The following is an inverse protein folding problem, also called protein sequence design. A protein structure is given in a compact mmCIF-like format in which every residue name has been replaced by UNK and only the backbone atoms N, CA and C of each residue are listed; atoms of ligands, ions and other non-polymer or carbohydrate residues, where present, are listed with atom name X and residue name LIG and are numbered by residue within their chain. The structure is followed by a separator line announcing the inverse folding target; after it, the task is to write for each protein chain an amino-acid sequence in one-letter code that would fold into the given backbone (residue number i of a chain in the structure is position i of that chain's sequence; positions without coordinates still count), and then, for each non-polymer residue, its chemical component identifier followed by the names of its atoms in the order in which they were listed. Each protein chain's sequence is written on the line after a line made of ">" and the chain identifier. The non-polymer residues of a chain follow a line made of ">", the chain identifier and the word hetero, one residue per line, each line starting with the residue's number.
data_IF_754580476161
#
_entry.id   IF_754580476161
#
_cell.length_a   1.000
_cell.length_b   1.000
_cell.length_c   1.000
_cell.angle_alpha   90.00
_cell.angle_beta   90.00
_cell.angle_gamma   90.00
#
_symmetry.space_group_name_H-M   'P 1'
#
loop_
_entity.id
_entity.type
_entity.pdbx_description
1 polymer ?
#
# COMPACT_ATOMS: atom_id res chain seq x y z
N UNK A 1 -3.90 43.91 27.08
CA UNK A 1 -3.88 43.05 27.30
C UNK A 1 -5.35 42.07 26.11
N UNK A 2 -6.03 42.51 25.75
CA UNK A 2 -6.75 41.82 25.10
C UNK A 2 -6.34 42.16 23.49
N UNK A 3 -5.92 43.31 22.45
CA UNK A 3 -5.00 43.12 21.56
C UNK A 3 -3.93 42.02 21.76
N UNK A 4 -3.31 42.10 22.53
CA UNK A 4 -2.46 41.10 22.64
C UNK A 4 -2.61 39.14 22.36
N UNK A 5 -4.02 38.93 23.17
CA UNK A 5 -4.03 37.52 22.80
C UNK A 5 -4.99 37.63 21.41
N UNK A 6 -5.62 39.01 20.94
CA UNK A 6 -5.86 38.52 19.73
C UNK A 6 -5.08 38.53 18.89
N UNK A 7 -3.69 39.24 18.51
CA UNK A 7 -2.52 39.28 17.51
C UNK A 7 -1.95 37.71 17.80
N UNK A 8 -2.13 37.32 18.94
CA UNK A 8 -1.39 35.90 19.21
C UNK A 8 -2.10 34.59 18.56
N UNK A 9 -3.67 35.38 18.46
CA UNK A 9 -4.68 33.98 17.89
C UNK A 9 -4.64 34.12 16.56
N UNK A 10 -4.65 35.62 16.02
CA UNK A 10 -4.63 35.39 14.33
C UNK A 10 -3.16 35.02 13.79
N UNK A 11 -1.89 34.90 14.56
CA UNK A 11 -0.55 34.05 14.38
C UNK A 11 -1.05 32.95 14.22
N UNK A 12 -1.58 31.76 15.07
CA UNK A 12 -2.18 30.83 15.52
C UNK A 12 -2.86 30.68 13.93
N UNK A 13 -3.24 31.28 13.77
CA UNK A 13 -4.73 30.83 12.26
C UNK A 13 -3.97 31.08 11.33
N UNK A 14 -2.88 32.03 11.07
CA UNK A 14 -1.68 32.02 10.14
C UNK A 14 -0.98 30.67 10.46
N UNK A 15 -0.75 29.59 11.29
CA UNK A 15 0.12 28.62 11.62
C UNK A 15 -0.86 27.26 11.33
N UNK A 16 -1.68 27.75 11.44
CA UNK A 16 -2.69 26.35 11.10
C UNK A 16 -3.09 26.12 9.51
N UNK A 17 -2.98 27.19 8.86
CA UNK A 17 -3.42 27.24 7.40
C UNK A 17 -2.26 27.08 6.72
N UNK A 18 -1.28 27.40 7.11
CA UNK A 18 0.31 26.89 6.47
C UNK A 18 0.07 25.62 6.93
N UNK A 19 -0.25 24.70 8.18
CA UNK A 19 -0.08 23.63 8.32
C UNK A 19 -1.12 22.63 7.27
N UNK A 20 -2.48 23.10 7.35
CA UNK A 20 -3.18 22.79 6.28
C UNK A 20 -2.87 22.72 4.70
N UNK A 21 -2.24 23.77 4.38
CA UNK A 21 -1.34 23.55 2.98
C UNK A 21 -0.47 22.49 2.74
N UNK A 22 0.62 22.52 3.92
CA UNK A 22 1.59 21.54 3.66
C UNK A 22 0.64 19.80 3.91
N UNK A 23 -0.27 19.92 4.33
CA UNK A 23 -0.95 18.06 4.50
C UNK A 23 -1.48 18.37 2.98
N UNK A 24 -2.20 19.07 2.96
CA UNK A 24 -2.88 19.19 1.29
C UNK A 24 -1.58 18.59 -0.31
N UNK A 25 -0.62 19.65 0.37
CA UNK A 25 0.85 19.01 -0.56
C UNK A 25 1.07 17.58 -0.72
N UNK A 26 0.75 16.86 0.74
CA UNK A 26 1.80 15.87 1.05
C UNK A 26 0.44 14.87 0.55
N UNK A 27 -0.93 14.91 0.43
CA UNK A 27 -1.90 14.20 -0.09
C UNK A 27 -1.77 14.26 -1.93
N UNK A 28 -1.47 15.31 -2.54
CA UNK A 28 -1.26 15.49 -3.63
C UNK A 28 0.42 14.58 -3.81
N UNK A 29 0.74 14.63 -3.40
CA UNK A 29 2.46 13.83 -3.53
C UNK A 29 1.85 12.54 -2.95
N UNK A 30 1.71 11.98 -2.14
CA UNK A 30 0.90 10.63 -2.46
C UNK A 30 -0.29 10.14 -4.06
N UNK A 31 -0.91 11.06 -4.44
CA UNK A 31 -1.88 10.80 -5.26
C UNK A 31 -1.02 10.97 -6.41
N UNK A 32 -0.08 11.47 -6.62
CA UNK A 32 0.81 11.33 -7.56
C UNK A 32 1.60 10.60 -8.33
N UNK A 33 2.56 10.33 -7.22
CA UNK A 33 3.45 9.17 -6.94
C UNK A 33 3.75 8.50 -5.38
N UNK A 34 3.13 7.49 -5.31
CA UNK A 34 3.34 6.61 -4.58
C UNK A 34 5.31 6.70 -3.73
N UNK A 35 5.92 6.68 -4.70
CA UNK A 35 7.27 6.09 -4.94
C UNK A 35 7.98 7.51 -4.34
N UNK A 36 7.53 8.60 -5.00
CA UNK A 36 7.93 10.00 -4.11
C UNK A 36 7.47 10.50 -2.66
N UNK A 37 6.27 9.75 -2.26
CA UNK A 37 6.36 10.27 -1.17
C UNK A 37 7.06 10.19 0.18
N UNK A 38 7.21 10.60 0.82
CA UNK A 38 8.26 10.67 2.27
C UNK A 38 7.89 10.85 3.28
N UNK A 39 7.15 9.38 4.21
CA UNK A 39 6.68 9.34 4.92
C UNK A 39 7.20 9.75 6.72
N UNK A 40 8.29 10.30 6.42
CA UNK A 40 8.76 11.00 7.28
C UNK A 40 8.56 13.03 7.45
N UNK A 41 7.70 13.53 6.50
CA UNK A 41 7.16 14.41 5.95
C UNK A 41 6.09 14.43 7.28
N UNK A 42 5.21 13.68 6.42
CA UNK A 42 3.58 13.17 7.35
C UNK A 42 4.11 13.07 8.78
N UNK A 43 5.35 12.15 9.58
CA UNK A 43 5.45 12.30 11.22
C UNK A 43 6.17 13.92 11.63
N UNK A 44 6.41 14.66 10.72
CA UNK A 44 6.85 15.79 11.43
C UNK A 44 5.57 16.12 11.21
N UNK A 45 4.74 16.67 10.64
CA UNK A 45 3.44 17.32 10.63
C UNK A 45 2.46 16.97 11.89
N UNK A 46 2.36 15.69 11.97
CA UNK A 46 2.02 14.56 13.12
C UNK A 46 1.93 15.01 14.05
N UNK A 47 3.34 15.56 14.65
CA UNK A 47 4.11 15.98 15.74
C UNK A 47 4.13 17.03 15.92
N UNK A 48 4.06 18.14 15.24
CA UNK A 48 3.48 19.48 15.13
C UNK A 48 2.39 19.71 15.45
N UNK A 49 1.36 19.31 14.67
CA UNK A 49 -0.26 19.28 15.39
C UNK A 49 -0.44 18.80 16.91
N UNK A 50 0.66 18.14 17.28
CA UNK A 50 0.12 17.09 18.48
C UNK A 50 0.60 17.95 19.61
N UNK A 51 1.77 19.36 19.32
CA UNK A 51 1.95 20.23 19.74
C UNK A 51 1.09 21.38 20.00
N UNK A 52 0.69 21.45 19.02
CA UNK A 52 -0.25 22.64 18.47
C UNK A 52 -1.39 22.47 19.43
N UNK A 53 -1.96 21.39 19.31
CA UNK A 53 -3.02 20.60 19.77
C UNK A 53 -3.22 20.70 21.26
N UNK A 54 -2.05 20.48 22.12
CA UNK A 54 -1.63 20.83 23.59
C UNK A 54 -2.02 21.57 24.10
N UNK A 55 -0.83 22.76 23.18
CA UNK A 55 -1.24 24.34 23.61
C UNK A 55 -2.81 24.79 23.64
N UNK A 56 -3.52 24.50 22.48
CA UNK A 56 -4.94 24.64 22.31
C UNK A 56 -5.75 24.17 23.54
N UNK A 57 -5.71 23.53 24.14
CA UNK A 57 -5.89 22.80 25.12
C UNK A 57 -5.91 23.53 26.89
N UNK A 58 -4.60 23.55 27.26
CA UNK A 58 -4.11 24.74 27.82
C UNK A 58 -4.96 26.20 27.54
N UNK A 59 -4.79 26.41 26.94
CA UNK A 59 -5.09 27.98 26.77
C UNK A 59 -7.02 27.82 26.75
N UNK A 60 -7.45 27.03 25.90
CA UNK A 60 -8.64 27.33 26.28
C UNK A 60 -9.09 26.62 27.85
N UNK A 61 -8.47 26.07 28.41
CA UNK A 61 -8.96 25.59 30.30
C UNK A 61 -8.75 27.16 31.18
N UNK A 62 -7.76 28.02 30.33
CA UNK A 62 -7.11 29.30 31.10
C UNK A 62 -8.54 30.17 30.94
N UNK A 63 -8.80 30.46 29.21
CA UNK A 63 -9.75 31.23 28.89
C UNK A 63 -11.64 30.87 29.73
N UNK A 64 -11.55 29.51 29.56
CA UNK A 64 -13.04 28.83 30.49
C UNK A 64 -12.74 29.58 32.18
N UNK A 65 -11.81 29.54 32.67
CA UNK A 65 -11.76 29.92 33.82
C UNK A 65 -11.86 31.59 34.10
N UNK A 66 -11.29 32.05 32.87
CA UNK A 66 -11.72 33.92 33.19
C UNK A 66 -12.68 34.22 32.94
N UNK A 67 -13.32 33.56 31.44
CA UNK A 67 -14.94 33.57 31.39
C UNK A 67 -16.16 32.85 32.73
N UNK A 68 -15.76 32.68 33.34
CA UNK A 68 -16.83 31.71 34.53
C UNK A 68 -16.77 32.97 35.90
N UNK A 69 -16.63 34.20 35.52
CA UNK A 69 -16.14 35.34 36.17
C UNK A 69 -15.52 34.81 37.67
N UNK A 70 -14.81 34.09 37.93
CA UNK A 70 -14.38 33.99 39.54
C UNK A 70 -13.24 34.90 39.75
N UNK A 71 -12.66 35.90 38.30
CA UNK A 71 -12.27 36.54 38.75
C UNK A 71 -12.44 38.14 39.34
N UNK A 72 -12.10 38.73 40.03
CA UNK A 72 -12.75 40.11 41.10
C UNK A 72 -11.75 40.60 39.92
N UNK A 73 -10.74 40.60 38.82
CA UNK A 73 -10.10 41.92 38.15
C UNK A 73 -10.00 41.37 36.46
N UNK A 74 -11.38 40.99 36.48
CA UNK A 74 -11.88 40.87 35.32
C UNK A 74 -12.94 42.06 35.06
N UNK A 75 -13.55 42.66 33.81
CA UNK A 75 -14.52 43.72 34.00
C UNK A 75 -15.52 42.75 32.93
N UNK A 76 -17.17 42.86 32.97
CA UNK A 76 -18.13 42.42 32.47
C UNK A 76 -17.41 42.59 31.22
N UNK A 77 -17.21 43.78 30.60
CA UNK A 77 -16.88 44.41 29.13
C UNK A 77 -15.55 43.46 28.85
N UNK A 78 -14.38 42.88 29.28
CA UNK A 78 -13.41 42.12 29.03
C UNK A 78 -13.82 40.47 29.06
N UNK A 79 -15.14 39.97 29.81
CA UNK A 79 -15.54 38.60 29.65
C UNK A 79 -15.88 38.40 28.09
N UNK A 80 -16.77 39.41 27.52
CA UNK A 80 -17.31 38.96 26.77
C UNK A 80 -16.08 39.42 25.33
N UNK A 81 -14.75 39.93 25.11
CA UNK A 81 -13.97 39.68 24.24
C UNK A 81 -13.32 38.55 24.36
N UNK A 82 -13.20 37.86 26.20
CA UNK A 82 -12.07 36.65 26.10
C UNK A 82 -12.80 35.48 25.81
N UNK A 83 -14.66 35.90 25.62
CA UNK A 83 -15.29 34.54 24.90
C UNK A 83 -15.04 34.43 23.41
N UNK A 84 -15.29 36.00 22.68
CA UNK A 84 -14.89 35.77 21.38
C UNK A 84 -13.22 34.72 21.15
N UNK A 85 -12.20 35.09 21.78
CA UNK A 85 -10.76 34.46 21.48
C UNK A 85 -11.29 32.72 22.41
N UNK A 86 -12.05 33.01 22.83
CA UNK A 86 -12.36 31.50 23.39
C UNK A 86 -12.90 30.44 22.05
N UNK A 87 -13.85 31.16 21.55
CA UNK A 87 -14.52 30.61 20.11
C UNK A 87 -13.86 30.32 19.27
N UNK A 88 -12.86 31.67 18.69
CA UNK A 88 -11.86 31.04 18.03
C UNK A 88 -10.80 30.15 18.36
N UNK A 89 -10.47 29.89 19.27
CA UNK A 89 -9.55 28.63 19.88
C UNK A 89 -10.19 27.64 19.49
N UNK A 90 -11.59 27.26 19.74
CA UNK A 90 -12.36 26.02 19.93
C UNK A 90 -12.38 25.57 18.84
N UNK A 91 -12.32 26.72 17.29
CA UNK A 91 -12.94 26.34 15.95
C UNK A 91 -10.70 25.85 15.69
N UNK A 92 -10.43 26.96 16.15
CA UNK A 92 -8.90 25.88 15.84
C UNK A 92 -8.28 24.66 16.16
N UNK A 93 -9.02 24.56 17.29
CA UNK A 93 -8.79 22.48 17.73
C UNK A 93 -9.84 22.09 17.12
N UNK A 94 -11.19 22.36 16.43
CA UNK A 94 -11.58 21.49 15.87
C UNK A 94 -11.20 21.09 14.54
N UNK A 95 -10.14 22.39 14.07
CA UNK A 95 -9.35 21.99 12.55
C UNK A 95 -8.17 21.11 12.93
N UNK A 96 -7.43 21.54 13.79
CA UNK A 96 -6.56 20.27 14.71
C UNK A 96 -6.75 19.13 14.64
N UNK A 97 -7.78 18.78 14.86
CA UNK A 97 -8.52 17.19 15.21
C UNK A 97 -8.73 16.91 13.42
N UNK A 98 -9.40 18.00 12.65
CA UNK A 98 -9.83 16.66 10.96
C UNK A 98 -8.59 16.62 10.75
N UNK A 99 -6.93 17.94 10.91
CA UNK A 99 -5.93 17.40 10.31
C UNK A 99 -5.29 16.27 11.07
N UNK A 100 -5.51 15.98 12.23
CA UNK A 100 -4.99 15.12 12.64
C UNK A 100 -5.71 13.36 12.09
N UNK A 101 -7.02 13.60 11.66
CA UNK A 101 -7.69 12.51 11.10
C UNK A 101 -7.34 12.36 9.78
N UNK A 102 -7.14 12.91 8.93
CA UNK A 102 -6.38 13.18 7.48
C UNK A 102 -5.46 12.43 7.79
N UNK A 103 -4.21 12.66 8.62
CA UNK A 103 -2.91 12.37 8.54
C UNK A 103 -3.43 10.55 8.64
N UNK A 104 -4.14 10.15 9.78
CA UNK A 104 -4.41 8.95 9.84
C UNK A 104 -4.59 8.32 8.27
N UNK A 105 -5.75 8.75 8.07
CA UNK A 105 -6.13 8.42 6.84
C UNK A 105 -5.29 8.46 5.59
N UNK A 106 -3.93 9.61 5.12
CA UNK A 106 -3.49 9.29 4.32
C UNK A 106 -2.02 8.16 4.52
N UNK A 107 -2.04 7.84 5.51
CA UNK A 107 -1.18 6.73 6.10
C UNK A 107 -1.61 5.23 5.84
N UNK A 108 -2.95 5.00 6.35
CA UNK A 108 -3.63 3.98 5.50
C UNK A 108 -3.15 3.51 4.28
N UNK A 109 -4.23 4.98 3.71
CA UNK A 109 -4.21 4.62 2.08
C UNK A 109 -2.60 4.37 1.76
N UNK A 110 -1.50 5.35 2.10
CA UNK A 110 0.09 4.73 1.92
C UNK A 110 0.24 3.67 2.07
N UNK A 111 -0.33 2.72 2.90
CA UNK A 111 0.14 0.87 4.04
C UNK A 111 -0.78 0.31 2.65
N UNK A 112 -2.10 0.78 2.29
CA UNK A 112 -2.71 0.01 1.65
C UNK A 112 -1.86 0.18 0.10
N UNK A 113 -1.24 1.24 -1.15
CA UNK A 113 -0.72 1.20 -1.68
C UNK A 113 0.73 0.00 -1.64
N UNK A 114 1.02 0.35 -0.57
CA UNK A 114 2.76 -0.33 -0.37
C UNK A 114 2.37 -1.82 -0.38
N UNK A 115 0.92 -2.61 0.46
CA UNK A 115 0.45 -3.83 0.08
C UNK A 115 0.13 -3.83 -1.23
N UNK A 116 -0.64 -3.31 -2.31
CA UNK A 116 -1.16 -3.36 -3.38
C UNK A 116 -0.06 -4.03 -4.39
N UNK A 117 1.55 -3.54 -3.62
CA UNK A 117 2.85 -3.30 -4.62
C UNK A 117 3.06 -4.43 -4.67
N UNK A 118 3.34 -5.34 -3.05
CA UNK A 118 3.85 -6.30 -2.61
C UNK A 118 2.98 -7.96 -3.05
N UNK A 119 1.37 -7.35 -3.36
CA UNK A 119 0.85 -8.36 -4.19
C UNK A 119 1.26 -8.14 -5.35
N UNK A 120 1.55 -7.31 -6.10
CA UNK A 120 1.76 -7.33 -7.21
C UNK A 120 2.89 -7.87 -7.96
N UNK A 121 3.82 -7.64 -7.21
CA UNK A 121 5.67 -8.25 -7.09
C UNK A 121 5.25 -9.56 -6.42
N UNK A 122 4.57 -10.09 -5.63
CA UNK A 122 4.35 -11.76 -5.25
C UNK A 122 3.45 -12.27 -6.34
N UNK A 123 3.07 -12.02 -7.18
CA UNK A 123 1.95 -12.59 -8.41
C UNK A 123 2.70 -12.54 -9.40
N UNK A 124 3.48 -11.63 -9.51
CA UNK A 124 4.80 -11.78 -10.38
C UNK A 124 6.07 -12.77 -10.68
N UNK A 125 6.27 -12.89 -9.59
CA UNK A 125 7.32 -14.18 -8.41
C UNK A 125 6.81 -15.33 -8.50
N UNK A 126 5.50 -15.69 -8.57
CA UNK A 126 4.61 -16.94 -8.53
C UNK A 126 4.61 -17.21 -10.22
N UNK A 127 4.55 -16.00 -10.94
CA UNK A 127 4.11 -16.45 -12.28
C UNK A 127 5.69 -17.09 -13.10
N UNK A 128 6.83 -16.63 -12.33
CA UNK A 128 8.06 -16.99 -12.51
C UNK A 128 8.15 -18.01 -11.97
N UNK A 129 7.88 -18.25 -10.91
CA UNK A 129 8.24 -20.03 -10.60
C UNK A 129 7.46 -20.88 -10.72
N UNK A 130 6.70 -20.32 -10.96
CA UNK A 130 4.97 -21.24 -12.19
C UNK A 130 5.66 -22.20 -13.37
N UNK A 131 6.04 -20.45 -14.32
CA UNK A 131 6.96 -20.94 -15.81
C UNK A 131 8.16 -21.70 -15.41
N UNK A 132 9.26 -21.66 -14.40
CA UNK A 132 10.38 -21.94 -13.95
C UNK A 132 10.02 -23.71 -13.71
N UNK A 133 8.84 -23.62 -12.91
CA UNK A 133 8.41 -25.52 -12.46
C UNK A 133 7.88 -26.33 -13.46
N UNK A 134 7.07 -25.38 -14.47
CA UNK A 134 7.15 -26.12 -15.83
C UNK A 134 7.71 -26.84 -16.76
N UNK A 135 9.14 -25.77 -16.75
CA UNK A 135 10.10 -26.41 -18.00
C UNK A 135 10.51 -27.39 -16.75
N UNK A 136 11.29 -27.34 -15.64
CA UNK A 136 11.37 -28.26 -14.81
C UNK A 136 11.10 -29.84 -14.57
N UNK A 137 9.80 -29.70 -14.62
CA UNK A 137 8.88 -30.95 -14.58
C UNK A 137 8.53 -31.50 -15.79
N UNK A 138 8.63 -30.77 -17.12
CA UNK A 138 8.77 -31.67 -18.47
C UNK A 138 10.03 -31.74 -18.69
N UNK A 139 10.99 -30.95 -18.57
CA UNK A 139 13.16 -31.53 -18.76
C UNK A 139 13.10 -32.74 -17.98
N UNK A 140 13.30 -32.57 -16.35
CA UNK A 140 13.45 -33.32 -15.68
C UNK A 140 13.58 -34.99 -16.29
N UNK A 141 12.35 -35.51 -16.33
CA UNK A 141 12.12 -36.85 -17.09
C UNK A 141 13.21 -36.81 -17.78
N UNK A 142 12.86 -35.92 -18.95
CA UNK A 142 13.52 -36.57 -20.16
C UNK A 142 15.12 -36.13 -19.84
N UNK A 143 15.62 -35.12 -19.35
CA UNK A 143 17.02 -35.52 -19.41
C UNK A 143 17.32 -37.21 -18.34
N UNK A 144 16.76 -37.01 -17.74
CA UNK A 144 16.93 -38.58 -16.82
C UNK A 144 17.24 -39.67 -18.08
N UNK A 145 15.90 -40.06 -18.82
CA UNK A 145 15.92 -40.80 -19.98
C UNK A 145 16.74 -40.60 -20.78
N UNK A 146 17.06 -39.25 -21.18
CA UNK A 146 17.94 -39.40 -22.48
C UNK A 146 19.55 -39.49 -21.65
N UNK A 147 20.05 -39.81 -20.39
CA UNK A 147 21.08 -39.73 -20.17
C UNK A 147 21.15 -41.80 -19.87
N UNK A 148 20.07 -42.34 -19.44
CA UNK A 148 20.06 -43.99 -19.10
C UNK A 148 19.96 -44.10 -20.94
N UNK A 149 18.93 -43.34 -21.76
CA UNK A 149 19.82 -44.43 -23.06
C UNK A 149 20.79 -43.89 -23.50
N UNK A 150 21.84 -43.10 -23.31
CA UNK A 150 22.94 -42.37 -23.94
C UNK A 150 23.85 -43.32 -22.95
N UNK A 151 24.03 -44.36 -22.23
CA UNK A 151 24.82 -45.52 -21.73
C UNK A 151 25.04 -46.08 -22.64
N UNK A 152 26.32 -47.43 -22.32
CA UNK A 152 26.58 -48.38 -23.45
C UNK A 152 26.58 -49.40 -23.28
N UNK A 153 25.85 -49.43 -22.26
CA UNK A 153 24.79 -50.75 -21.60
C UNK A 153 23.63 -50.79 -22.08
N UNK A 154 22.93 -49.51 -22.66
CA UNK A 154 22.01 -49.60 -23.42
C UNK A 154 21.62 -50.16 -24.89
N UNK A 155 22.81 -49.24 -25.55
CA UNK A 155 23.31 -50.00 -26.74
C UNK A 155 23.42 -51.68 -26.74
N UNK A 156 24.11 -51.90 -25.63
CA UNK A 156 24.36 -53.42 -25.50
C UNK A 156 23.53 -54.71 -25.39
N UNK A 157 22.43 -53.93 -24.82
CA UNK A 157 21.28 -54.84 -24.24
C UNK A 157 20.29 -55.10 -25.45
N UNK A 158 20.35 -54.05 -25.99
CA UNK A 158 19.39 -53.83 -27.22
C UNK A 158 20.11 -54.58 -28.79
N UNK A 159 21.01 -55.28 -28.58
CA UNK A 159 21.98 -55.53 -29.69
C UNK A 159 22.23 -54.55 -31.24
N UNK A 160 22.74 -54.88 -32.23
CA UNK A 160 23.02 -53.95 -33.81
C UNK A 160 21.94 -54.20 -34.15
N UNK A 161 21.24 -55.18 -34.30
CA UNK A 161 20.27 -55.80 -34.66
C UNK A 161 18.54 -55.25 -34.84
N UNK A 162 18.65 -55.04 -33.69
CA UNK A 162 17.04 -54.05 -33.08
C UNK A 162 17.35 -52.75 -32.60
N UNK A 163 18.30 -52.25 -33.43
CA UNK A 163 18.42 -50.13 -33.15
C UNK A 163 17.41 -49.67 -33.74
N UNK A 164 16.90 -50.16 -35.47
CA UNK A 164 16.12 -49.79 -36.16
C UNK A 164 14.79 -49.54 -35.62
N UNK A 165 14.29 -50.53 -33.89
CA UNK A 165 13.07 -50.60 -33.91
C UNK A 165 13.20 -49.97 -32.04
N UNK A 166 14.06 -50.26 -31.69
CA UNK A 166 14.72 -49.88 -30.76
C UNK A 166 14.77 -48.36 -30.10
N UNK A 167 15.27 -47.64 -31.37
CA UNK A 167 15.43 -46.19 -31.45
C UNK A 167 14.28 -45.14 -31.58
N UNK A 168 13.12 -45.67 -32.74
CA UNK A 168 11.80 -44.86 -32.49
C UNK A 168 11.63 -45.24 -31.38
N UNK A 169 11.08 -46.56 -30.67
CA UNK A 169 10.32 -46.73 -29.91
C UNK A 169 10.47 -45.96 -28.30
N UNK A 170 11.75 -45.78 -28.13
CA UNK A 170 12.12 -44.69 -27.06
C UNK A 170 12.20 -43.61 -27.22
N UNK A 171 12.14 -43.04 -28.24
CA UNK A 171 11.86 -41.59 -28.92
C UNK A 171 10.76 -41.44 -28.54
N UNK A 172 9.51 -42.17 -28.69
CA UNK A 172 8.42 -42.58 -29.05
C UNK A 172 7.46 -42.14 -27.33
N UNK A 173 8.39 -43.40 -26.46
CA UNK A 173 8.13 -43.12 -24.76
C UNK A 173 8.64 -41.89 -24.38
N UNK A 174 9.84 -41.08 -25.20
CA UNK A 174 10.13 -39.51 -24.49
C UNK A 174 8.56 -38.77 -24.90
N UNK A 175 8.39 -38.92 -25.69
CA UNK A 175 6.97 -37.64 -26.38
C UNK A 175 6.33 -37.93 -25.48
N UNK A 176 5.87 -39.51 -25.33
CA UNK A 176 4.70 -39.86 -24.65
C UNK A 176 4.63 -39.37 -23.27
N UNK A 177 6.07 -39.35 -22.35
CA UNK A 177 6.26 -38.85 -21.01
C UNK A 177 6.06 -37.07 -20.80
N UNK A 178 6.48 -36.32 -22.14
CA UNK A 178 6.53 -34.90 -22.24
C UNK A 178 4.85 -35.06 -22.41
N UNK A 179 4.23 -35.20 -22.93
CA UNK A 179 2.92 -35.03 -23.32
C UNK A 179 1.95 -35.32 -21.81
N UNK A 180 2.46 -36.42 -20.95
CA UNK A 180 1.89 -36.66 -19.65
C UNK A 180 1.99 -35.85 -18.69
N UNK A 181 3.46 -35.70 -19.06
CA UNK A 181 3.75 -34.42 -17.90
C UNK A 181 2.77 -33.25 -18.32
N UNK A 182 2.96 -32.77 -19.40
CA UNK A 182 2.22 -31.42 -19.75
C UNK A 182 0.67 -31.72 -19.26
N UNK A 183 -0.10 -32.66 -19.77
CA UNK A 183 -1.51 -33.01 -19.79
C UNK A 183 -1.55 -33.24 -17.54
N UNK A 184 -0.69 -33.84 -17.18
CA UNK A 184 -0.81 -33.73 -15.31
C UNK A 184 -0.72 -32.25 -14.79
N UNK A 185 0.10 -31.41 -15.78
CA UNK A 185 0.34 -29.84 -15.42
C UNK A 185 -1.22 -29.30 -15.86
N UNK A 186 -1.96 -29.27 -16.78
CA UNK A 186 -2.89 -28.45 -17.23
C UNK A 186 -3.70 -29.57 -16.45
N UNK A 187 -3.78 -30.52 -15.88
CA UNK A 187 -5.32 -31.14 -14.69
C UNK A 187 -4.94 -30.59 -13.55
N UNK A 188 -3.53 -30.08 -13.44
CA UNK A 188 -3.71 -30.00 -11.40
C UNK A 188 -3.88 -28.12 -11.78
N UNK A 189 -3.71 -27.33 -12.98
CA UNK A 189 -3.77 -25.84 -13.06
C UNK A 189 -5.37 -25.68 -13.34
N UNK A 190 -6.03 -26.72 -13.98
CA UNK A 190 -7.60 -26.66 -13.80
C UNK A 190 -8.35 -26.62 -12.88
N UNK A 191 -7.32 -27.51 -11.94
CA UNK A 191 -8.23 -27.62 -10.48
C UNK A 191 -7.82 -26.74 -9.77
N UNK A 192 -6.80 -25.84 -9.42
CA UNK A 192 -6.28 -24.73 -8.74
C UNK A 192 -7.03 -23.41 -9.66
N UNK A 193 -8.83 -23.57 -8.97
CA UNK A 193 -9.03 -21.89 -10.00
C UNK A 193 -8.54 -20.82 -9.28
N UNK A 194 -8.28 -19.77 -9.80
CA UNK A 194 -7.85 -18.87 -8.88
C UNK A 194 -8.72 -18.47 -8.36
N UNK A 195 -9.01 -18.09 -6.87
CA UNK A 195 -10.16 -17.04 -6.20
C UNK A 195 -10.36 -16.06 -6.94
N UNK A 196 -11.56 -16.21 -7.01
CA UNK A 196 -12.09 -14.52 -7.70
C UNK A 196 -11.23 -13.34 -6.81
N UNK A 197 -10.99 -12.24 -7.52
CA UNK A 197 -10.20 -11.08 -7.02
C UNK A 197 -11.51 -10.79 -6.87
N UNK A 198 -12.10 -10.22 -5.51
CA UNK A 198 -13.37 -9.44 -5.25
C UNK A 198 -12.65 -7.49 -5.63
N UNK A 199 -11.61 -7.44 -6.07
CA UNK A 199 -11.35 -6.11 -6.51
C UNK A 199 -10.95 -6.29 -8.21
N UNK A 200 -12.08 -5.90 -8.74
CA UNK A 200 -11.67 -5.83 -10.30
C UNK A 200 -12.66 -5.66 -11.21
N UNK A 201 -13.75 -5.55 -10.94
CA UNK A 201 -14.95 -5.38 -11.85
C UNK A 201 -15.68 -4.08 -12.54
N UNK A 202 -15.58 -2.86 -11.57
CA UNK A 202 -16.05 -1.59 -12.26
C UNK A 202 -14.72 -0.28 -12.41
N UNK A 203 -13.52 -0.92 -13.18
CA UNK A 203 -12.68 -0.01 -13.66
C UNK A 203 -12.97 -0.51 -15.29
N UNK A 204 -13.79 -0.31 -16.41
CA UNK A 204 -14.20 0.32 -17.31
C UNK A 204 -13.70 1.56 -17.49
N UNK A 205 -12.89 1.64 -18.15
CA UNK A 205 -11.75 3.14 -18.26
C UNK A 205 -12.48 3.93 -19.48
N UNK A 206 -13.47 5.12 -19.07
CA UNK A 206 -14.36 5.81 -20.43
C UNK A 206 -13.38 5.72 -21.66
N UNK A 207 -14.38 4.95 -22.78
CA UNK A 207 -13.55 5.65 -23.98
C UNK A 207 -13.85 6.94 -24.01
N UNK A 208 -12.55 7.46 -25.00
CA UNK A 208 -12.79 8.96 -25.43
C UNK A 208 -13.61 9.31 -26.41
N UNK A 209 -14.26 10.29 -26.80
CA UNK A 209 -15.40 10.30 -27.78
C UNK A 209 -14.39 10.50 -29.11
N UNK A 210 -15.46 9.67 -29.97
CA UNK A 210 -14.98 9.54 -31.74
C UNK A 210 -15.38 11.59 -32.22
#
# INVERSE_FOLDING_TARGET
>A
LQVLLDDIVDEKFNAIEALQDQLDGIEDDLLRSAAEFQPGRLVRLRRTLLHLRKSLVYEREILVKVCRRDSRYVSEAAIFDFRDIYDHLAKFFEVVEICRELIGSIMEIHLSMINNQMTMVANRTNQTVRRLTLITTIFMPLTLLSGIGGMSEWSMMTGPENWKLAYPAFLGGMVAIAALSYSLIKWIEKRDKPVPSFYGADTEAPQPPR
#
